data_IF_864212704029
#
_entry.id   IF_864212704029
#
_cell.length_a   1.000
_cell.length_b   1.000
_cell.length_c   1.000
_cell.angle_alpha   90.00
_cell.angle_beta   90.00
_cell.angle_gamma   90.00
#
_symmetry.space_group_name_H-M   'P 1'
#
loop_
_entity.id
_entity.type
_entity.pdbx_description
1 polymer ?
#
# COMPACT_ATOMS: atom_id res chain seq x y z
N UNK A 1 51.02 7.69 -6.95
CA UNK A 1 50.68 7.53 -8.19
C UNK A 1 49.36 6.77 -7.67
N UNK A 2 48.77 7.82 -8.17
CA UNK A 2 47.07 7.51 -9.11
C UNK A 2 46.92 6.38 -9.53
N UNK A 3 46.49 4.71 -9.10
CA UNK A 3 46.20 4.06 -9.71
C UNK A 3 45.39 4.13 -11.02
N UNK A 4 46.28 3.31 -11.89
CA UNK A 4 45.47 3.72 -13.74
C UNK A 4 44.39 2.92 -13.65
N UNK A 5 43.41 4.59 -13.58
CA UNK A 5 41.92 3.74 -13.07
C UNK A 5 41.25 3.94 -14.82
N UNK A 6 40.31 2.57 -15.13
CA UNK A 6 39.84 2.77 -16.11
C UNK A 6 38.77 3.41 -16.67
N UNK A 7 38.81 3.87 -18.25
CA UNK A 7 37.75 5.33 -18.38
C UNK A 7 36.29 4.72 -18.14
N UNK A 8 36.01 3.15 -18.16
CA UNK A 8 35.00 2.41 -18.28
C UNK A 8 34.43 3.35 -16.66
N UNK A 9 35.13 3.41 -16.01
CA UNK A 9 34.43 3.66 -14.32
C UNK A 9 34.12 5.04 -14.10
N UNK A 10 34.69 6.21 -15.33
CA UNK A 10 34.17 6.77 -15.44
C UNK A 10 33.05 7.22 -15.88
N UNK A 11 33.07 6.87 -17.05
CA UNK A 11 31.52 6.43 -17.31
C UNK A 11 30.06 5.93 -16.56
N UNK A 12 31.02 4.87 -15.59
CA UNK A 12 29.59 4.76 -14.73
C UNK A 12 29.23 5.18 -13.45
N UNK A 13 30.57 6.32 -12.88
CA UNK A 13 30.36 7.38 -11.86
C UNK A 13 29.29 8.51 -12.19
N UNK A 14 29.20 8.87 -13.73
CA UNK A 14 28.40 10.17 -14.27
C UNK A 14 27.15 9.39 -14.61
N UNK A 15 26.71 8.11 -14.24
CA UNK A 15 25.17 7.55 -14.86
C UNK A 15 24.36 7.94 -13.64
N UNK A 16 23.02 8.55 -13.65
CA UNK A 16 22.32 8.97 -13.12
C UNK A 16 21.93 7.73 -11.71
N UNK A 17 21.94 6.81 -12.13
CA UNK A 17 21.75 5.75 -10.75
C UNK A 17 22.92 6.17 -9.69
N UNK A 18 23.60 7.03 -10.05
CA UNK A 18 24.74 6.88 -9.11
C UNK A 18 24.23 8.13 -7.78
N UNK A 19 22.81 8.88 -8.36
CA UNK A 19 22.36 9.85 -7.61
C UNK A 19 21.92 9.36 -6.07
N UNK A 20 21.27 7.63 -6.75
CA UNK A 20 20.47 7.13 -5.49
C UNK A 20 21.44 6.86 -4.39
N UNK A 21 21.11 6.59 -3.28
CA UNK A 21 21.30 6.22 -1.99
C UNK A 21 20.88 4.97 -1.96
N UNK A 22 22.01 3.65 -2.22
CA UNK A 22 21.93 2.83 -1.41
C UNK A 22 22.28 2.42 -0.52
N UNK A 23 21.56 1.93 0.72
CA UNK A 23 21.92 1.54 2.41
C UNK A 23 22.59 -0.17 2.32
N UNK A 24 23.39 -0.65 2.78
CA UNK A 24 23.46 -1.78 3.50
C UNK A 24 22.03 -1.87 4.72
N UNK A 25 21.91 -3.33 4.85
CA UNK A 25 20.68 -3.62 5.26
C UNK A 25 21.58 -3.77 7.09
N UNK A 26 20.23 -3.05 7.83
CA UNK A 26 20.57 -3.36 9.21
C UNK A 26 19.20 -3.31 9.82
N UNK A 27 19.16 -4.96 10.43
CA UNK A 27 17.70 -5.16 10.59
C UNK A 27 17.50 -4.57 11.96
N UNK A 28 18.64 -4.53 13.29
CA UNK A 28 18.47 -4.17 14.32
C UNK A 28 17.65 -2.26 14.20
N UNK A 29 17.84 -1.50 13.31
CA UNK A 29 17.31 -0.14 13.05
C UNK A 29 15.53 -0.39 12.26
N UNK A 30 15.64 -1.43 11.76
CA UNK A 30 14.62 -1.89 10.78
C UNK A 30 14.74 -1.89 9.38
N UNK A 31 16.22 -1.58 9.03
CA UNK A 31 16.62 -1.63 7.60
C UNK A 31 16.89 -3.00 6.89
N UNK A 32 15.47 -3.51 6.54
CA UNK A 32 15.46 -4.67 5.89
C UNK A 32 14.14 -4.62 5.43
N UNK A 33 14.18 -5.32 4.17
CA UNK A 33 12.78 -5.06 3.34
C UNK A 33 11.99 -6.22 3.80
N UNK A 34 12.44 -7.42 4.00
CA UNK A 34 12.10 -8.24 4.10
C UNK A 34 12.71 -9.47 4.89
N UNK A 35 11.82 -10.72 6.23
CA UNK A 35 12.68 -11.66 6.41
C UNK A 35 13.80 -11.23 7.53
N UNK A 36 13.50 -9.94 8.25
CA UNK A 36 14.38 -9.73 9.86
C UNK A 36 14.29 -10.77 10.68
N UNK A 37 15.74 -11.15 10.94
CA UNK A 37 15.74 -12.35 12.02
C UNK A 37 14.75 -11.77 13.32
N UNK A 38 14.71 -10.58 13.48
CA UNK A 38 13.67 -10.04 14.57
C UNK A 38 12.49 -10.04 14.06
N UNK A 39 11.57 -10.73 13.17
CA UNK A 39 10.72 -10.98 12.39
C UNK A 39 9.69 -12.16 13.77
N UNK A 40 8.83 -11.78 13.90
CA UNK A 40 8.04 -12.95 14.64
C UNK A 40 7.83 -14.17 14.03
N UNK A 41 8.24 -15.26 14.31
CA UNK A 41 7.80 -16.99 13.86
C UNK A 41 6.16 -16.59 13.59
N UNK A 42 5.33 -16.88 12.59
CA UNK A 42 4.30 -17.53 12.47
C UNK A 42 3.30 -18.45 13.37
N UNK A 43 2.88 -17.66 13.87
CA UNK A 43 1.50 -18.45 15.31
C UNK A 43 0.31 -18.20 15.75
N UNK A 44 -0.84 -19.17 15.82
CA UNK A 44 -1.51 -18.17 16.28
C UNK A 44 -2.46 -19.89 17.81
N UNK A 45 -2.80 -19.08 18.58
CA UNK A 45 -3.91 -19.79 19.51
C UNK A 45 -4.97 -19.28 19.77
N UNK A 46 -6.64 -19.85 19.58
CA UNK A 46 -7.73 -19.54 19.84
C UNK A 46 -8.41 -20.18 20.99
N UNK A 47 -8.92 -19.90 21.91
CA UNK A 47 -9.77 -20.19 22.61
C UNK A 47 -11.03 -19.44 23.08
N UNK A 48 -12.11 -20.68 22.91
CA UNK A 48 -13.31 -19.78 23.03
C UNK A 48 -13.96 -18.94 21.98
N UNK A 49 -13.97 -19.13 20.39
CA UNK A 49 -13.73 -18.52 19.62
C UNK A 49 -13.01 -17.07 19.43
N UNK A 50 -12.06 -16.68 20.09
CA UNK A 50 -10.76 -15.41 20.19
C UNK A 50 -9.34 -16.14 19.97
N UNK A 51 -9.21 -15.58 19.69
CA UNK A 51 -7.25 -15.39 19.22
C UNK A 51 -6.62 -14.89 20.90
N UNK A 52 -6.68 -15.78 21.33
CA UNK A 52 -5.47 -15.63 22.34
C UNK A 52 -3.67 -15.76 22.63
N UNK A 53 -3.26 -16.11 21.10
CA UNK A 53 -1.93 -15.49 21.18
C UNK A 53 -2.01 -15.36 19.31
N UNK A 54 -1.28 -14.49 19.04
CA UNK A 54 -1.12 -14.31 17.34
C UNK A 54 0.71 -13.95 17.12
N UNK A 55 1.58 -14.28 16.36
CA UNK A 55 2.86 -14.40 16.18
C UNK A 55 3.45 -14.15 17.19
N UNK A 56 3.27 -15.20 18.28
CA UNK A 56 4.08 -15.19 19.63
C UNK A 56 4.13 -14.49 20.42
N UNK A 57 2.73 -13.47 20.80
CA UNK A 57 2.55 -12.51 21.57
C UNK A 57 1.51 -13.09 22.20
N UNK A 58 1.66 -12.90 23.49
CA UNK A 58 0.22 -13.62 24.15
C UNK A 58 -0.97 -12.29 24.03
N UNK A 59 -2.05 -12.55 24.09
CA UNK A 59 -3.42 -11.92 24.38
C UNK A 59 -3.14 -10.43 25.70
N UNK A 60 -2.39 -10.99 26.72
CA UNK A 60 -2.10 -10.06 28.12
C UNK A 60 -1.09 -8.84 27.26
N UNK A 61 -0.29 -9.17 26.20
CA UNK A 61 1.00 -8.54 26.18
C UNK A 61 0.63 -7.67 24.61
N UNK A 62 -0.46 -8.11 24.22
CA UNK A 62 -1.09 -7.48 23.11
C UNK A 62 -0.52 -5.69 23.16
N UNK A 63 -0.57 -5.43 21.91
CA UNK A 63 -0.33 -3.81 21.97
C UNK A 63 -1.39 -2.90 21.68
N UNK A 64 -1.94 -1.98 21.04
CA UNK A 64 -2.92 -1.77 20.28
C UNK A 64 -3.09 -2.44 18.86
N UNK A 65 -2.25 -2.72 17.82
CA UNK A 65 -2.02 -3.19 17.00
C UNK A 65 -2.37 -4.56 16.91
N UNK A 66 -1.71 -5.37 18.11
CA UNK A 66 -2.16 -6.58 18.25
C UNK A 66 -3.75 -6.62 18.65
N UNK A 67 -4.29 -5.78 18.78
CA UNK A 67 -5.55 -5.97 19.87
C UNK A 67 -6.52 -5.80 18.59
N UNK A 68 -6.30 -4.73 17.66
CA UNK A 68 -7.09 -4.18 17.15
C UNK A 68 -6.98 -5.50 15.54
N UNK A 69 -5.85 -6.18 15.49
CA UNK A 69 -5.86 -7.07 14.43
C UNK A 69 -6.64 -8.20 14.52
N UNK A 70 -6.19 -8.97 15.79
CA UNK A 70 -6.45 -10.21 16.85
C UNK A 70 -8.17 -9.87 16.51
N UNK A 71 -8.78 -8.90 16.83
CA UNK A 71 -10.42 -8.96 17.82
C UNK A 71 -10.68 -7.94 16.27
N UNK A 72 -10.42 -7.73 14.91
CA UNK A 72 -11.06 -7.20 13.39
C UNK A 72 -10.88 -7.84 12.35
N UNK A 73 -9.80 -8.49 12.28
CA UNK A 73 -9.33 -8.64 11.01
C UNK A 73 -8.74 -9.83 10.85
N UNK A 74 -8.74 -10.69 12.24
CA UNK A 74 -8.32 -12.46 11.33
C UNK A 74 -9.52 -13.10 12.27
N UNK A 75 -10.11 -14.14 11.59
CA UNK A 75 -11.22 -14.99 12.04
C UNK A 75 -10.91 -16.02 12.16
N UNK A 76 -11.14 -16.41 14.04
CA UNK A 76 -10.90 -17.66 15.01
C UNK A 76 -11.62 -18.59 14.10
N UNK A 77 -12.61 -18.96 13.37
CA UNK A 77 -13.22 -19.75 12.84
C UNK A 77 -12.65 -20.35 11.64
N UNK A 78 -11.32 -19.66 11.41
CA UNK A 78 -10.98 -20.14 10.30
C UNK A 78 -9.48 -20.21 10.39
N UNK A 79 -9.01 -18.97 11.39
CA UNK A 79 -7.05 -19.17 11.96
C UNK A 79 -6.73 -20.76 12.03
N UNK A 80 -7.38 -21.96 12.57
CA UNK A 80 -7.28 -23.12 12.84
C UNK A 80 -7.09 -23.77 11.88
N UNK A 81 -7.57 -23.64 10.55
CA UNK A 81 -7.33 -24.20 9.48
C UNK A 81 -6.58 -23.52 8.27
N UNK A 82 -6.48 -22.55 8.57
CA UNK A 82 -5.40 -21.37 7.29
C UNK A 82 -3.78 -21.93 7.91
N UNK A 83 -3.93 -21.78 9.23
CA UNK A 83 -2.38 -21.69 9.80
C UNK A 83 -1.62 -23.09 10.21
N UNK A 84 -2.29 -23.93 9.17
CA UNK A 84 -1.90 -25.42 9.46
C UNK A 84 -1.13 -25.48 7.85
N UNK A 85 -1.63 -24.79 7.19
CA UNK A 85 -0.84 -24.54 5.82
C UNK A 85 0.45 -24.15 5.77
N UNK A 86 1.37 -24.73 5.06
CA UNK A 86 2.60 -25.14 4.98
C UNK A 86 2.56 -23.19 3.68
N UNK A 87 3.59 -22.65 4.81
CA UNK A 87 3.47 -20.76 3.79
C UNK A 87 4.15 -21.27 2.37
N UNK A 88 4.85 -22.07 1.77
CA UNK A 88 4.99 -22.10 0.44
C UNK A 88 3.95 -23.09 -0.34
N UNK A 89 3.20 -23.93 0.68
CA UNK A 89 1.99 -24.83 -0.71
C UNK A 89 1.03 -23.37 -0.70
N UNK A 90 0.88 -22.33 0.41
CA UNK A 90 -0.26 -21.41 0.29
C UNK A 90 0.67 -20.11 -0.74
N UNK A 91 1.85 -19.95 -1.17
CA UNK A 91 2.53 -19.24 -2.23
C UNK A 91 2.56 -19.94 -3.82
N UNK A 92 2.45 -21.27 -3.69
CA UNK A 92 1.83 -22.56 -4.85
C UNK A 92 0.55 -21.99 -5.13
N UNK A 93 -0.04 -22.25 -4.48
CA UNK A 93 -1.59 -21.74 -4.80
C UNK A 93 -2.27 -20.56 -5.12
N UNK A 94 -1.34 -19.21 -4.96
CA UNK A 94 -1.27 -18.33 -5.47
C UNK A 94 -1.05 -17.61 -7.17
N UNK A 95 -0.30 -18.69 -7.14
CA UNK A 95 0.29 -18.78 -8.81
C UNK A 95 -0.30 -19.29 -9.40
N UNK A 96 -1.07 -20.37 -8.80
CA UNK A 96 -2.09 -21.66 -9.31
C UNK A 96 -3.57 -21.55 -9.92
N UNK A 97 -3.29 -21.65 -11.21
CA UNK A 97 -4.99 -21.09 -11.89
C UNK A 97 -5.64 -21.88 -11.52
N UNK A 98 -5.81 -22.85 -11.11
CA UNK A 98 -7.07 -23.60 -10.84
C UNK A 98 -7.20 -23.33 -9.18
N UNK A 99 -6.77 -22.43 -8.39
CA UNK A 99 -7.35 -22.09 -7.28
C UNK A 99 -8.29 -21.02 -7.37
N UNK A 100 -8.79 -21.12 -6.81
CA UNK A 100 -9.93 -19.90 -6.98
C UNK A 100 -9.80 -18.79 -5.96
N UNK A 101 -9.50 -17.72 -6.46
CA UNK A 101 -9.14 -16.00 -5.66
C UNK A 101 -10.41 -16.54 -4.33
N UNK A 102 -11.64 -16.83 -4.37
CA UNK A 102 -12.59 -16.65 -3.00
C UNK A 102 -12.05 -17.60 -2.23
N UNK A 103 -11.45 -18.93 -2.50
CA UNK A 103 -10.83 -19.77 -1.71
C UNK A 103 -9.35 -19.08 -0.99
N UNK A 104 -8.83 -18.26 -1.58
CA UNK A 104 -7.60 -17.66 -1.12
C UNK A 104 -8.09 -16.90 -0.47
N UNK A 105 -8.84 -16.12 -0.80
CA UNK A 105 -9.64 -14.90 0.44
C UNK A 105 -9.72 -15.65 1.79
N UNK A 106 -10.75 -16.49 1.87
CA UNK A 106 -11.04 -16.92 2.79
C UNK A 106 -10.26 -17.46 3.55
N UNK A 107 -8.90 -18.13 3.06
CA UNK A 107 -7.96 -18.64 4.01
C UNK A 107 -7.01 -17.46 4.48
N UNK A 108 -7.18 -16.22 3.97
CA UNK A 108 -6.24 -15.32 3.99
C UNK A 108 -7.01 -14.60 5.45
N UNK A 109 -8.44 -14.98 5.36
CA UNK A 109 -8.88 -14.11 6.73
C UNK A 109 -8.46 -14.96 7.82
N UNK A 110 -8.18 -16.14 7.94
CA UNK A 110 -7.50 -16.73 8.79
C UNK A 110 -5.55 -16.67 9.01
N UNK A 111 -4.96 -15.92 8.38
CA UNK A 111 -4.00 -16.16 8.25
C UNK A 111 -3.38 -14.59 9.00
N UNK A 112 -2.26 -15.03 10.10
CA UNK A 112 -1.49 -13.88 11.13
C UNK A 112 -0.61 -12.86 10.06
N UNK A 113 -0.29 -11.87 10.68
CA UNK A 113 0.42 -10.77 10.01
C UNK A 113 1.78 -11.27 9.03
N UNK A 114 2.38 -12.40 10.36
CA UNK A 114 3.84 -12.86 10.05
C UNK A 114 3.54 -14.08 9.04
N UNK A 115 2.18 -14.55 9.16
CA UNK A 115 2.06 -16.03 8.09
C UNK A 115 1.82 -15.44 6.61
N UNK A 116 1.25 -14.29 6.45
CA UNK A 116 1.14 -13.54 5.37
C UNK A 116 2.52 -12.81 4.73
N UNK A 117 2.81 -11.93 5.59
CA UNK A 117 4.48 -11.98 5.21
C UNK A 117 5.53 -13.18 4.86
N UNK A 118 5.25 -14.07 5.30
CA UNK A 118 6.22 -15.76 5.17
C UNK A 118 5.32 -15.96 3.77
N UNK A 119 4.18 -16.01 3.43
CA UNK A 119 3.57 -16.65 2.61
C UNK A 119 4.20 -16.15 0.91
N UNK A 120 4.16 -14.24 1.14
CA UNK A 120 4.43 -13.50 -0.18
C UNK A 120 6.17 -12.88 -0.28
N UNK A 121 6.68 -13.58 0.68
CA UNK A 121 8.62 -13.65 0.79
C UNK A 121 8.70 -14.92 -0.05
N UNK A 122 8.23 -15.72 -0.38
CA UNK A 122 8.57 -16.96 -1.03
C UNK A 122 8.37 -16.81 -2.59
N UNK A 123 7.89 -15.76 -3.37
CA UNK A 123 7.44 -15.34 -4.29
C UNK A 123 8.39 -14.45 -5.18
N UNK A 124 8.88 -14.65 -6.62
CA UNK A 124 9.53 -13.98 -7.08
C UNK A 124 8.86 -12.67 -7.30
N UNK A 125 9.57 -12.09 -8.51
CA UNK A 125 8.55 -10.26 -8.96
C UNK A 125 7.62 -11.25 -9.89
N UNK A 126 8.15 -11.97 -10.57
CA UNK A 126 6.95 -12.70 -11.84
C UNK A 126 5.98 -13.47 -10.82
N UNK A 127 6.19 -13.82 -9.94
CA UNK A 127 5.22 -15.31 -9.17
C UNK A 127 3.76 -13.74 -8.76
N UNK A 128 4.69 -13.27 -7.67
CA UNK A 128 3.65 -11.71 -7.19
C UNK A 128 3.27 -11.05 -8.84
N UNK A 129 4.07 -10.91 -9.36
CA UNK A 129 2.58 -10.00 -10.70
C UNK A 129 1.68 -10.95 -11.31
N UNK A 130 1.95 -12.45 -11.30
CA UNK A 130 0.93 -13.32 -11.61
C UNK A 130 -0.20 -13.21 -10.23
N UNK A 131 0.29 -13.38 -9.08
CA UNK A 131 -0.46 -13.56 -8.12
C UNK A 131 -1.33 -12.19 -8.00
N UNK A 132 -1.00 -11.23 -7.83
CA UNK A 132 -1.77 -9.78 -8.26
C UNK A 132 -2.78 -9.88 -9.28
N UNK A 133 -2.18 -10.11 -10.39
CA UNK A 133 -3.27 -10.32 -11.05
C UNK A 133 -4.61 -11.40 -10.91
N UNK A 134 -4.72 -12.00 -10.29
CA UNK A 134 -5.54 -13.44 -10.22
C UNK A 134 -6.08 -12.59 -8.67
N UNK A 135 -5.67 -11.97 -7.75
CA UNK A 135 -6.04 -11.84 -6.05
C UNK A 135 -6.60 -9.94 -6.39
N UNK A 136 -5.83 -9.30 -7.55
CA UNK A 136 -6.79 -8.10 -7.64
C UNK A 136 -8.34 -7.88 -7.73
N UNK A 137 -9.23 -7.13 -6.67
CA UNK A 137 -10.49 -7.29 -6.62
C UNK A 137 -11.07 -6.85 -7.79
N UNK A 138 -11.19 -5.73 -8.71
CA UNK A 138 -11.60 -4.98 -9.49
C UNK A 138 -11.08 -5.76 -10.53
N UNK A 139 -11.80 -6.96 -11.81
CA UNK A 139 -11.65 -7.25 -12.92
C UNK A 139 -10.61 -5.92 -13.95
N UNK A 140 -11.04 -4.88 -13.73
CA UNK A 140 -10.48 -3.99 -15.01
C UNK A 140 -9.47 -3.09 -14.61
N UNK A 141 -8.37 -2.71 -14.31
CA UNK A 141 -7.52 -2.11 -13.34
C UNK A 141 -8.12 -0.75 -14.04
N UNK A 142 -7.93 0.39 -12.55
CA UNK A 142 -7.67 1.76 -13.30
C UNK A 142 -6.46 2.09 -12.56
N UNK A 143 -6.44 3.89 -12.60
CA UNK A 143 -5.05 4.27 -12.77
C UNK A 143 -5.62 5.69 -12.32
N UNK A 144 -4.52 6.03 -11.78
CA UNK A 144 -4.76 7.51 -10.92
C UNK A 144 -3.60 8.24 -10.94
N UNK A 145 -3.93 9.65 -11.32
CA UNK A 145 -3.21 10.46 -11.16
C UNK A 145 -3.04 12.01 -10.11
N UNK A 146 -1.78 12.45 -10.06
CA UNK A 146 -1.38 13.51 -9.64
C UNK A 146 -1.49 14.69 -10.24
N UNK A 147 -2.04 15.67 -9.98
CA UNK A 147 -2.50 17.13 -10.13
C UNK A 147 -2.18 17.90 -9.20
N UNK A 148 -1.04 18.59 -9.41
CA UNK A 148 -0.61 19.79 -8.35
C UNK A 148 0.61 20.80 -9.45
N UNK A 149 0.74 21.64 -8.51
CA UNK A 149 2.10 22.60 -9.19
C UNK A 149 2.58 23.35 -8.46
N UNK A 150 3.64 23.93 -8.51
CA UNK A 150 4.63 24.56 -7.06
C UNK A 150 3.97 25.64 -6.53
N UNK A 151 3.71 25.83 -6.77
CA UNK A 151 2.61 27.31 -6.36
C UNK A 151 1.46 27.18 -5.71
N UNK A 152 0.73 26.42 -6.02
CA UNK A 152 -0.35 25.54 -5.40
C UNK A 152 -1.34 26.74 -6.43
N UNK A 153 -1.22 26.95 -7.62
CA UNK A 153 -2.11 27.78 -8.75
C UNK A 153 -3.55 27.01 -8.84
N UNK A 154 -4.73 27.28 -8.37
CA UNK A 154 -5.94 26.77 -8.74
C UNK A 154 -6.56 26.46 -10.45
N UNK A 155 -5.87 27.91 -10.69
CA UNK A 155 -6.49 28.20 -12.43
C UNK A 155 -5.68 27.05 -12.96
N UNK A 156 -3.92 26.20 -12.75
CA UNK A 156 -3.14 25.68 -13.36
C UNK A 156 -4.15 24.10 -12.83
N UNK A 157 -3.80 23.79 -11.59
CA UNK A 157 -4.84 22.45 -11.18
C UNK A 157 -6.35 22.43 -11.96
N UNK A 158 -7.03 23.48 -11.85
CA UNK A 158 -8.27 22.86 -12.66
C UNK A 158 -7.89 22.00 -14.26
N UNK A 159 -7.19 23.06 -15.15
CA UNK A 159 -6.96 22.79 -16.03
C UNK A 159 -6.32 21.57 -16.36
N UNK A 160 -5.24 21.25 -15.56
CA UNK A 160 -4.30 19.75 -15.42
C UNK A 160 -5.25 18.67 -14.95
N UNK A 161 -6.57 19.15 -14.25
CA UNK A 161 -7.17 17.87 -13.67
C UNK A 161 -8.09 17.58 -15.07
N UNK A 162 -8.41 18.72 -15.82
CA UNK A 162 -9.23 18.43 -16.54
C UNK A 162 -8.65 17.39 -17.77
N UNK A 163 -7.04 18.11 -18.01
CA UNK A 163 -6.55 17.21 -19.08
C UNK A 163 -6.70 15.41 -18.62
N UNK A 164 -5.97 16.05 -17.25
CA UNK A 164 -5.65 14.53 -16.83
C UNK A 164 -6.79 13.09 -17.00
N UNK A 165 -8.13 13.60 -16.65
CA UNK A 165 -9.47 13.08 -16.58
C UNK A 165 -9.61 12.83 -18.07
N UNK A 166 -9.21 13.54 -18.79
CA UNK A 166 -9.50 13.33 -20.40
C UNK A 166 -8.71 12.32 -20.85
N UNK A 167 -7.48 12.38 -20.40
CA UNK A 167 -7.01 10.86 -20.57
C UNK A 167 -6.97 9.81 -20.05
N UNK A 168 -7.70 9.35 -19.14
CA UNK A 168 -8.66 8.43 -18.85
C UNK A 168 -8.20 7.63 -17.29
N UNK A 169 -7.86 8.70 -16.80
CA UNK A 169 -7.74 8.63 -15.26
C UNK A 169 -8.85 8.52 -14.37
N UNK A 170 -9.13 7.44 -14.04
CA UNK A 170 -10.50 7.79 -13.17
C UNK A 170 -10.60 8.12 -11.68
N UNK A 171 -9.30 8.09 -11.33
CA UNK A 171 -9.04 8.77 -9.62
C UNK A 171 -8.08 10.16 -9.71
N UNK A 172 -8.06 10.98 -9.35
CA UNK A 172 -7.00 12.20 -9.26
C UNK A 172 -6.88 12.71 -8.08
N UNK A 173 -5.79 12.94 -7.66
CA UNK A 173 -4.99 13.32 -6.58
C UNK A 173 -4.32 15.08 -6.31
N UNK A 174 -4.77 15.46 -5.82
CA UNK A 174 -4.13 16.96 -5.17
C UNK A 174 -3.59 16.73 -3.91
N UNK A 175 -2.41 17.85 -4.00
CA UNK A 175 -1.88 18.11 -2.45
C UNK A 175 -1.84 19.63 -2.53
N UNK A 176 -0.92 20.08 -1.37
CA UNK A 176 -0.41 21.55 -1.55
C UNK A 176 0.82 22.11 -0.79
N UNK A 177 1.44 22.93 -1.08
CA UNK A 177 2.56 23.29 -0.73
C UNK A 177 2.54 24.21 0.44
N UNK A 178 1.44 24.73 0.32
CA UNK A 178 1.06 25.41 1.76
C UNK A 178 -0.22 25.00 2.24
N UNK A 179 -0.07 24.41 3.31
CA UNK A 179 -1.43 23.95 3.72
C UNK A 179 -2.60 25.00 4.01
N UNK A 180 -2.59 26.24 4.22
CA UNK A 180 -4.21 27.02 3.65
C UNK A 180 -4.44 26.97 2.66
N UNK A 181 -3.78 26.26 1.32
CA UNK A 181 -4.19 26.21 0.21
C UNK A 181 -5.25 25.20 0.19
N UNK A 182 -5.55 23.82 0.87
CA UNK A 182 -6.36 22.71 0.56
C UNK A 182 -7.43 22.88 0.18
N UNK A 183 -8.20 24.03 0.60
CA UNK A 183 -9.69 24.13 0.25
C UNK A 183 -9.75 24.81 -1.63
N UNK A 184 -8.72 25.86 -1.82
CA UNK A 184 -8.77 26.32 -2.96
C UNK A 184 -7.69 25.23 -4.22
N UNK A 185 -7.46 24.00 -3.46
CA UNK A 185 -6.64 23.14 -4.24
C UNK A 185 -7.79 22.29 -5.13
N UNK A 186 -8.35 21.76 -3.84
CA UNK A 186 -9.63 21.13 -3.43
C UNK A 186 -10.91 21.51 -4.20
N UNK A 187 -11.27 22.50 -4.33
CA UNK A 187 -12.17 23.22 -5.21
C UNK A 187 -11.80 23.42 -6.51
N UNK A 188 -10.25 23.79 -6.94
CA UNK A 188 -10.43 23.62 -8.15
C UNK A 188 -10.17 22.43 -8.81
N UNK A 189 -9.63 21.30 -8.62
CA UNK A 189 -9.48 19.74 -9.19
C UNK A 189 -11.19 19.21 -8.58
N UNK A 190 -12.17 19.61 -8.20
CA UNK A 190 -13.75 19.30 -8.29
C UNK A 190 -13.87 19.82 -9.30
N UNK A 191 -13.55 21.17 -9.68
CA UNK A 191 -14.45 21.71 -10.87
C UNK A 191 -13.49 20.85 -12.26
N UNK A 192 -12.25 21.26 -12.41
CA UNK A 192 -11.49 20.61 -13.34
C UNK A 192 -11.97 18.92 -13.69
N UNK A 193 -11.77 18.02 -12.54
CA UNK A 193 -12.14 17.33 -13.16
C UNK A 193 -13.56 16.81 -13.44
N UNK A 194 -14.71 17.72 -13.04
CA UNK A 194 -16.02 17.60 -12.81
C UNK A 194 -16.09 18.17 -14.75
N UNK A 195 -15.40 18.93 -15.47
CA UNK A 195 -15.17 19.65 -16.39
C UNK A 195 -14.86 18.21 -17.80
N UNK A 196 -13.83 17.98 -17.20
CA UNK A 196 -13.15 16.67 -17.64
C UNK A 196 -13.92 15.40 -18.06
N UNK A 197 -14.41 14.79 -17.50
CA UNK A 197 -15.47 13.40 -17.43
C UNK A 197 -16.22 13.61 -16.21
N UNK A 198 -17.48 13.37 -16.16
CA UNK A 198 -18.54 12.91 -15.13
C UNK A 198 -18.12 12.04 -14.47
N UNK A 199 -18.05 12.08 -13.14
CA UNK A 199 -18.07 10.95 -11.84
C UNK A 199 -16.25 10.21 -12.12
N UNK A 200 -15.06 10.88 -12.55
CA UNK A 200 -14.59 10.59 -11.94
C UNK A 200 -13.98 11.20 -10.56
N UNK A 201 -13.26 9.97 -9.48
CA UNK A 201 -13.48 10.40 -8.62
C UNK A 201 -12.20 11.23 -8.38
N UNK A 202 -12.02 12.52 -7.47
CA UNK A 202 -10.87 13.08 -6.78
C UNK A 202 -10.60 12.93 -5.30
N UNK A 203 -9.43 13.74 -4.97
CA UNK A 203 -9.11 13.63 -3.32
C UNK A 203 -7.84 14.63 -3.05
N UNK A 204 -8.41 15.21 -2.12
CA UNK A 204 -7.26 16.42 -1.44
C UNK A 204 -6.24 16.29 -0.20
N UNK A 205 -5.20 15.63 -0.41
CA UNK A 205 -4.57 14.64 0.53
C UNK A 205 -4.29 16.27 1.57
N UNK A 206 -3.82 15.48 2.63
CA UNK A 206 -3.90 16.98 3.89
C UNK A 206 -4.00 16.40 4.86
N UNK A 207 -3.89 17.10 6.37
CA UNK A 207 -4.17 16.51 7.58
C UNK A 207 -5.33 15.66 7.48
N UNK A 208 -5.36 14.93 8.43
CA UNK A 208 -6.58 14.17 8.48
C UNK A 208 -7.82 14.73 8.88
N UNK A 209 -7.92 15.63 9.95
CA UNK A 209 -9.09 16.83 9.99
C UNK A 209 -9.65 17.60 9.41
N UNK A 210 -8.51 18.26 8.46
CA UNK A 210 -8.33 19.44 7.57
C UNK A 210 -9.25 18.46 6.15
N UNK A 211 -8.74 17.34 5.70
CA UNK A 211 -9.43 16.39 4.53
C UNK A 211 -10.03 15.97 4.68
N UNK A 212 -10.84 15.65 5.91
CA UNK A 212 -12.18 15.47 6.33
C UNK A 212 -13.47 16.36 6.26
N UNK A 213 -12.93 18.03 6.63
CA UNK A 213 -13.90 18.77 6.64
C UNK A 213 -14.13 19.55 5.51
N UNK A 214 -12.57 19.25 4.15
CA UNK A 214 -13.14 19.37 2.82
C UNK A 214 -14.17 18.26 2.49
N UNK A 215 -13.65 16.86 3.15
CA UNK A 215 -15.06 15.82 2.46
C UNK A 215 -16.23 16.28 3.00
N UNK A 216 -16.73 16.75 3.78
CA UNK A 216 -17.81 17.38 4.80
C UNK A 216 -18.41 18.34 3.73
N UNK A 217 -17.92 18.96 3.32
CA UNK A 217 -18.36 20.35 2.63
C UNK A 217 -18.64 19.86 0.97
N UNK A 218 -18.27 18.39 0.69
CA UNK A 218 -18.67 18.30 -0.36
C UNK A 218 -17.48 18.74 -1.84
N UNK A 219 -15.91 19.18 -1.43
CA UNK A 219 -15.35 19.65 -2.50
C UNK A 219 -14.34 18.49 -2.57
N UNK A 220 -14.77 17.22 -2.03
CA UNK A 220 -13.80 15.98 -2.66
C UNK A 220 -14.66 14.92 -2.93
N UNK A 221 -14.54 13.92 -3.78
CA UNK A 221 -15.26 12.34 -3.34
C UNK A 221 -14.48 11.46 -3.25
N UNK A 222 -13.59 11.10 -2.29
CA UNK A 222 -12.79 10.51 -1.81
C UNK A 222 -11.65 10.90 -0.79
N UNK A 223 -11.32 9.92 -0.15
CA UNK A 223 -9.85 10.18 1.21
C UNK A 223 -9.08 8.98 0.70
N UNK A 224 -7.60 9.18 0.93
CA UNK A 224 -6.78 7.79 0.34
C UNK A 224 -5.78 7.82 1.44
N UNK A 225 -5.34 9.10 2.08
CA UNK A 225 -4.33 9.33 2.58
C UNK A 225 -4.50 9.17 4.03
N UNK A 226 -5.79 8.46 4.46
CA UNK A 226 -5.70 7.70 5.91
C UNK A 226 -4.86 7.17 6.05
N UNK A 227 -3.85 7.54 6.81
CA UNK A 227 -2.44 6.85 7.27
C UNK A 227 -2.94 5.80 8.08
N UNK A 228 -2.17 4.25 7.89
CA UNK A 228 -2.25 3.89 9.33
C UNK A 228 -0.59 3.03 9.07
N UNK A 229 -0.17 2.44 10.57
CA UNK A 229 1.14 2.48 10.82
C UNK A 229 1.32 0.98 11.48
N UNK A 230 2.67 0.21 11.16
CA UNK A 230 2.47 -0.79 11.70
C UNK A 230 3.69 -0.41 12.90
#
# INVERSE_FOLDING_TARGET
MTANRWKRFADWDDRPLRLDKFAKEDPARGFCAMHSPADPAPAVAVEQGRITMMDGVAAADFDMLDRFIARYHLDPAIAPEAMTIPALDLARRLVDMNAPRAELVRLAHGLTPARLAEVVGHLSALEIAFAYSKMRARRSPGNQAHVTNAKDDPLQLAADAAIAVALGFDEIETTQRVARNAWSNALACAVGASVGRWGTLFQCSSEEAEELQIAMAGFTSYAETVSVYG
#
